data_IF_643230681164
#
_entry.id   IF_643230681164
#
_cell.length_a   1.000
_cell.length_b   1.000
_cell.length_c   1.000
_cell.angle_alpha   90.00
_cell.angle_beta   90.00
_cell.angle_gamma   90.00
#
_symmetry.space_group_name_H-M   'P 1'
#
loop_
_entity.id
_entity.type
_entity.pdbx_description
1 polymer ?
#
# COMPACT_ATOMS: atom_id res chain seq x y z
N UNK A 1 -14.86 -12.34 8.85
CA UNK A 1 -15.50 -11.85 9.91
C UNK A 1 -14.39 -10.86 10.80
N UNK A 2 -14.19 -9.72 9.81
CA UNK A 2 -13.09 -8.96 10.71
C UNK A 2 -13.73 -7.41 10.93
N UNK A 3 -13.78 -7.19 12.51
CA UNK A 3 -14.81 -6.28 13.45
C UNK A 3 -13.73 -5.20 13.23
N UNK A 4 -13.87 -4.28 12.79
CA UNK A 4 -13.13 -2.63 12.58
C UNK A 4 -14.72 -1.70 13.72
N UNK A 5 -14.08 -1.47 14.39
CA UNK A 5 -14.71 -0.27 15.46
C UNK A 5 -15.16 1.13 14.58
N UNK A 6 -16.05 1.29 14.09
CA UNK A 6 -16.27 2.59 13.42
C UNK A 6 -17.05 3.92 14.84
N UNK A 7 -16.33 4.79 14.78
CA UNK A 7 -17.04 5.80 16.40
C UNK A 7 -17.65 6.39 15.30
N UNK A 8 -18.58 6.60 14.23
CA UNK A 8 -19.84 7.00 13.78
C UNK A 8 -20.28 6.18 12.69
N UNK A 9 -21.46 6.36 12.92
CA UNK A 9 -22.56 5.27 12.09
C UNK A 9 -22.67 5.60 10.95
N UNK A 10 -22.74 6.42 10.38
CA UNK A 10 -22.37 6.51 8.90
C UNK A 10 -21.30 6.21 8.37
N UNK A 11 -19.90 6.46 8.86
CA UNK A 11 -19.09 5.46 8.72
C UNK A 11 -18.85 3.86 8.51
N UNK A 12 -19.55 3.55 9.73
CA UNK A 12 -19.89 2.01 9.40
C UNK A 12 -21.08 1.87 8.20
N UNK A 13 -22.08 2.30 8.01
CA UNK A 13 -22.90 2.09 6.64
C UNK A 13 -22.05 2.74 5.48
N UNK A 14 -21.19 3.60 5.11
CA UNK A 14 -20.05 3.12 4.07
C UNK A 14 -19.56 2.35 4.08
N UNK A 15 -18.84 1.56 4.92
CA UNK A 15 -17.81 0.76 5.15
C UNK A 15 -18.47 -0.70 4.22
N UNK A 16 -19.74 -0.68 5.18
CA UNK A 16 -20.28 -2.00 4.98
C UNK A 16 -21.00 -2.20 3.28
N UNK A 17 -21.44 -0.74 2.76
CA UNK A 17 -22.13 -0.83 1.26
C UNK A 17 -20.48 -0.98 0.49
N UNK A 18 -19.44 -0.12 0.78
CA UNK A 18 -18.43 -0.07 0.13
C UNK A 18 -17.28 -1.62 0.07
N UNK A 19 -17.40 -2.82 1.47
CA UNK A 19 -16.82 -3.69 1.22
C UNK A 19 -17.64 -4.86 0.98
N UNK A 20 -18.80 -5.28 1.37
CA UNK A 20 -19.62 -6.48 1.79
C UNK A 20 -20.75 -6.20 1.04
N UNK A 21 -21.05 -5.07 -0.11
CA UNK A 21 -22.23 -5.31 -0.90
C UNK A 21 -21.93 -5.28 -2.61
N UNK A 22 -22.24 -5.93 -3.52
CA UNK A 22 -21.63 -5.71 -4.71
C UNK A 22 -22.55 -4.45 -5.56
N UNK A 23 -23.18 -3.87 -5.04
CA UNK A 23 -24.11 -3.32 -5.69
C UNK A 23 -23.61 -1.52 -5.96
N UNK A 24 -22.24 -1.34 -5.13
CA UNK A 24 -21.35 -0.17 -5.46
C UNK A 24 -19.88 -0.32 -4.82
N UNK A 25 -19.33 -1.33 -5.72
CA UNK A 25 -17.83 -0.84 -6.60
C UNK A 25 -17.60 -0.20 -7.92
N UNK A 26 -16.62 -0.29 -8.10
CA UNK A 26 -16.10 1.15 -9.59
C UNK A 26 -15.17 -0.36 -9.97
N UNK A 27 -16.38 -0.83 -10.69
CA UNK A 27 -15.16 -2.44 -12.18
C UNK A 27 -14.14 -1.58 -12.90
N UNK A 28 -13.15 -2.39 -13.12
CA UNK A 28 -12.09 -1.93 -14.15
C UNK A 28 -12.54 -2.85 -15.55
N UNK A 29 -12.82 -1.46 -16.51
CA UNK A 29 -12.70 -1.98 -18.07
C UNK A 29 -12.25 -2.95 -18.72
N UNK A 30 -10.79 -2.98 -17.83
CA UNK A 30 -10.10 -4.04 -18.82
C UNK A 30 -9.49 -5.43 -17.72
N UNK A 31 -10.46 -5.23 -16.50
CA UNK A 31 -10.13 -6.69 -15.61
C UNK A 31 -11.14 -6.89 -15.09
N UNK A 32 -10.98 -8.27 -14.35
CA UNK A 32 -12.52 -7.74 -12.99
C UNK A 32 -12.53 -7.32 -11.66
N UNK A 33 -11.51 -6.36 -11.57
CA UNK A 33 -10.72 -5.74 -10.16
C UNK A 33 -12.11 -4.95 -10.01
N UNK A 34 -12.37 -4.92 -8.98
CA UNK A 34 -13.40 -4.12 -8.50
C UNK A 34 -13.05 -3.29 -6.99
N UNK A 35 -13.33 -2.19 -7.23
CA UNK A 35 -12.86 -0.64 -5.99
C UNK A 35 -13.94 -0.04 -5.08
N UNK A 36 -13.53 0.05 -4.17
CA UNK A 36 -14.45 0.74 -3.53
C UNK A 36 -14.79 1.99 -3.90
N UNK A 37 -13.52 2.98 -4.99
CA UNK A 37 -13.74 4.42 -5.28
C UNK A 37 -13.09 4.40 -6.82
N UNK A 38 -13.57 5.94 -7.02
CA UNK A 38 -13.25 6.08 -8.59
C UNK A 38 -11.52 6.06 -8.48
N UNK A 39 -11.32 7.09 -7.43
CA UNK A 39 -9.79 7.21 -7.43
C UNK A 39 -9.28 6.09 -7.36
N UNK A 40 -9.39 4.77 -6.96
CA UNK A 40 -8.51 3.74 -6.60
C UNK A 40 -8.52 3.17 -7.76
N UNK A 41 -10.22 2.83 -8.45
CA UNK A 41 -9.74 2.23 -9.59
C UNK A 41 -8.97 3.19 -11.02
N UNK A 42 -8.85 4.61 -10.90
CA UNK A 42 -8.10 5.34 -11.80
C UNK A 42 -6.83 5.18 -11.90
N UNK A 43 -6.42 4.95 -10.16
CA UNK A 43 -5.21 4.62 -9.57
C UNK A 43 -4.57 3.40 -10.37
N UNK A 44 -5.53 2.82 -9.86
CA UNK A 44 -5.23 0.54 -10.34
C UNK A 44 -4.97 0.80 -12.31
N UNK A 45 -5.71 1.38 -12.72
CA UNK A 45 -6.01 1.73 -14.27
C UNK A 45 -4.55 2.19 -14.83
N UNK A 46 -4.21 3.47 -14.26
CA UNK A 46 -2.83 4.08 -14.28
C UNK A 46 -1.70 2.95 -13.72
N UNK A 47 -2.26 2.60 -12.60
CA UNK A 47 -0.56 1.98 -12.57
C UNK A 47 0.04 -0.19 -13.14
N UNK A 48 -1.32 -0.13 -13.39
CA UNK A 48 -1.53 -2.00 -14.16
C UNK A 48 -1.91 -1.78 -15.49
N UNK A 49 -2.64 -0.94 -16.15
CA UNK A 49 -2.96 -0.91 -17.34
C UNK A 49 -2.20 -0.15 -18.52
N UNK A 50 -1.91 1.10 -17.64
CA UNK A 50 -0.86 2.31 -18.61
C UNK A 50 0.37 2.00 -17.94
N UNK A 51 1.40 2.00 -18.66
CA UNK A 51 3.06 2.13 -18.82
C UNK A 51 2.97 3.63 -18.11
N UNK A 52 2.28 4.58 -17.45
CA UNK A 52 2.11 5.58 -17.02
C UNK A 52 2.88 5.85 -15.34
N UNK A 53 4.10 5.90 -15.62
CA UNK A 53 5.05 6.16 -14.59
C UNK A 53 5.53 7.76 -14.26
N UNK A 54 4.07 8.19 -13.98
CA UNK A 54 4.25 9.62 -13.44
C UNK A 54 5.46 10.12 -13.18
N UNK A 55 5.80 9.45 -11.56
CA UNK A 55 6.61 9.82 -10.53
C UNK A 55 7.90 9.93 -11.00
N UNK A 56 9.13 10.60 -11.53
CA UNK A 56 10.67 10.28 -11.83
C UNK A 56 11.21 10.86 -9.99
N UNK A 57 12.11 9.73 -9.93
CA UNK A 57 13.33 10.08 -9.17
C UNK A 57 14.17 11.03 -9.80
N UNK A 58 14.87 12.15 -9.22
CA UNK A 58 14.99 13.48 -10.11
C UNK A 58 16.99 12.82 -9.74
N UNK A 59 17.06 11.85 -9.10
CA UNK A 59 18.56 11.62 -8.76
C UNK A 59 18.88 10.66 -9.45
N UNK A 60 18.36 9.32 -9.72
CA UNK A 60 18.54 8.62 -10.66
C UNK A 60 17.94 8.44 -12.24
N UNK A 61 16.53 9.44 -12.03
CA UNK A 61 15.89 9.70 -13.33
C UNK A 61 14.68 8.37 -13.31
N UNK A 62 14.88 6.94 -12.33
CA UNK A 62 13.77 5.89 -12.15
C UNK A 62 12.37 6.62 -12.40
N UNK A 63 11.26 6.14 -13.14
CA UNK A 63 9.93 6.73 -12.74
C UNK A 63 8.96 5.28 -12.15
N UNK A 64 8.22 6.25 -11.24
CA UNK A 64 7.44 5.46 -10.37
C UNK A 64 5.45 5.64 -10.44
N UNK A 65 4.89 4.59 -10.47
CA UNK A 65 3.70 4.87 -10.72
C UNK A 65 2.84 5.33 -9.22
N UNK A 66 3.85 5.36 -8.45
CA UNK A 66 2.27 5.96 -7.63
C UNK A 66 3.97 7.07 -6.68
N UNK A 67 3.38 8.37 -5.64
CA UNK A 67 4.62 9.01 -4.86
C UNK A 67 4.44 8.42 -3.70
N UNK A 68 4.57 7.58 -3.01
CA UNK A 68 4.83 6.90 -2.01
C UNK A 68 6.03 5.86 -2.55
N UNK A 69 5.81 5.05 -3.54
CA UNK A 69 6.70 4.43 -4.34
C UNK A 69 8.04 4.79 -4.76
N UNK A 70 8.02 6.37 -5.16
CA UNK A 70 8.96 6.72 -5.21
C UNK A 70 9.66 7.74 -3.99
N UNK A 71 8.75 7.82 -3.07
CA UNK A 71 9.49 8.18 -1.51
C UNK A 71 10.34 7.02 -0.99
N UNK A 72 9.61 6.00 -0.78
CA UNK A 72 10.27 4.75 -0.51
C UNK A 72 11.57 4.62 -1.34
N UNK A 73 11.51 4.56 -2.35
CA UNK A 73 12.87 4.71 -3.14
C UNK A 73 14.24 5.61 -3.20
N UNK A 74 13.64 6.71 -3.20
CA UNK A 74 13.42 7.85 -2.35
C UNK A 74 15.19 7.39 -1.03
N UNK A 75 14.09 7.30 0.22
CA UNK A 75 14.48 6.84 1.79
C UNK A 75 15.53 5.67 1.61
N UNK A 76 15.16 4.63 0.74
CA UNK A 76 15.92 3.35 0.67
C UNK A 76 17.17 3.35 -0.15
N UNK A 77 17.34 4.20 -1.14
CA UNK A 77 18.54 3.81 -1.99
C UNK A 77 19.36 5.43 -1.87
N UNK A 78 18.76 6.16 -1.51
CA UNK A 78 19.34 7.36 -1.61
C UNK A 78 20.08 8.29 -0.91
N UNK A 79 19.36 7.87 1.11
CA UNK A 79 19.16 8.33 2.08
C UNK A 79 19.49 7.40 3.24
N UNK A 80 19.54 6.23 2.53
CA UNK A 80 19.61 5.25 3.35
C UNK A 80 18.91 5.03 4.73
N UNK A 81 17.93 5.39 4.80
CA UNK A 81 17.00 5.47 6.22
C UNK A 81 16.03 4.75 6.22
N UNK A 82 16.43 3.86 7.92
CA UNK A 82 16.09 2.92 8.05
C UNK A 82 15.00 2.37 9.44
N UNK A 83 14.24 3.37 9.55
CA UNK A 83 13.70 3.66 10.42
C UNK A 83 12.75 2.72 11.58
N UNK A 84 12.52 1.52 10.59
CA UNK A 84 12.23 0.21 11.80
C UNK A 84 13.17 -0.47 12.59
N UNK A 85 13.59 -0.85 13.14
CA UNK A 85 14.41 -1.51 14.24
C UNK A 85 13.46 -2.67 14.91
N UNK A 86 14.04 -3.71 14.52
CA UNK A 86 13.77 -4.96 15.39
C UNK A 86 14.27 -4.83 17.11
N UNK A 87 13.08 -4.84 17.72
CA UNK A 87 13.59 -5.00 19.33
C UNK A 87 14.22 -6.11 19.98
N UNK A 88 14.22 -7.31 19.51
CA UNK A 88 14.93 -8.78 19.57
C UNK A 88 16.36 -8.67 19.24
N UNK A 89 17.00 -7.80 18.00
CA UNK A 89 18.03 -7.99 17.58
C UNK A 89 18.93 -6.89 16.99
N UNK A 90 17.92 -6.34 17.26
CA UNK A 90 18.72 -4.16 17.04
C UNK A 90 18.84 -3.99 15.68
N UNK A 91 18.43 -4.98 15.02
CA UNK A 91 18.40 -4.82 13.55
C UNK A 91 17.15 -4.11 12.87
N UNK A 92 17.66 -2.92 11.76
CA UNK A 92 17.02 -1.99 11.13
C UNK A 92 16.62 -2.09 9.47
N UNK A 93 15.81 -1.91 9.43
CA UNK A 93 14.99 -1.93 7.89
C UNK A 93 14.16 -0.77 7.76
N UNK A 94 13.90 -0.24 6.65
CA UNK A 94 13.69 0.60 5.42
C UNK A 94 12.62 0.85 5.22
N UNK A 95 11.37 -0.69 5.88
CA UNK A 95 10.16 -0.74 5.43
C UNK A 95 9.51 -1.61 6.52
N UNK A 96 8.73 -1.54 6.98
CA UNK A 96 8.03 -2.00 8.21
C UNK A 96 7.16 -3.69 7.98
N UNK A 97 6.95 -3.50 6.93
CA UNK A 97 6.81 -5.07 6.30
C UNK A 97 7.79 -6.15 6.25
N UNK A 98 9.79 -5.31 6.02
CA UNK A 98 10.52 -6.03 6.03
C UNK A 98 10.58 -6.49 7.47
N UNK A 99 10.54 -5.35 8.46
CA UNK A 99 10.77 -5.80 9.61
C UNK A 99 10.08 -7.05 10.30
N UNK A 100 8.60 -7.00 10.00
CA UNK A 100 7.64 -7.96 10.46
C UNK A 100 7.69 -9.16 9.63
N UNK A 101 8.56 -9.54 8.57
CA UNK A 101 8.93 -10.90 7.91
C UNK A 101 9.91 -11.21 8.63
N UNK A 102 11.14 -10.24 9.15
CA UNK A 102 12.20 -10.36 9.82
C UNK A 102 12.22 -11.20 10.91
N UNK A 103 11.22 -10.62 12.02
CA UNK A 103 10.62 -11.14 13.33
C UNK A 103 9.91 -12.24 13.02
N UNK A 104 9.19 -12.51 12.08
CA UNK A 104 8.29 -13.99 11.81
C UNK A 104 8.96 -15.11 11.75
N UNK A 105 10.45 -14.80 10.96
CA UNK A 105 10.93 -15.80 10.74
C UNK A 105 12.17 -16.01 11.46
N UNK A 106 12.67 -15.17 12.18
CA UNK A 106 14.19 -15.22 12.73
C UNK A 106 13.64 -15.21 14.16
N UNK A 107 13.22 -14.19 15.28
CA UNK A 107 12.18 -14.61 16.30
C UNK A 107 11.12 -15.50 16.54
N UNK A 108 10.40 -15.80 15.11
CA UNK A 108 9.13 -16.22 15.89
C UNK A 108 9.30 -17.69 15.78
N UNK A 109 9.65 -18.27 16.68
CA UNK A 109 10.11 -20.00 16.46
C UNK A 109 8.75 -20.06 17.16
N UNK A 110 7.80 -21.52 17.10
CA UNK A 110 6.44 -21.85 16.51
C UNK A 110 5.53 -21.56 18.11
#
# INVERSE_FOLDING_TARGET
>A
MWSMFFSRRDNLREHVRRMHSDDKSYKCTVCDQCFPHRDKLGEHVRTMHTDDKSYKCTECGQCFPRPDTLRRHIRSIHIDETPYNCTECGQCFSRRDKLRDHVRRMHTDG
#
